data_IF_707714421746
#
_entry.id   IF_707714421746
#
_cell.length_a   1.000
_cell.length_b   1.000
_cell.length_c   1.000
_cell.angle_alpha   90.00
_cell.angle_beta   90.00
_cell.angle_gamma   90.00
#
_symmetry.space_group_name_H-M   'P 1'
#
loop_
_entity.id
_entity.type
_entity.pdbx_description
1 polymer ?
#
# COMPACT_ATOMS: atom_id res chain seq x y z
N UNK A 1 -10.63 0.15 17.71
CA UNK A 1 -11.29 0.65 18.51
C UNK A 1 -11.76 2.02 18.53
N UNK A 2 -10.80 3.19 17.83
CA UNK A 2 -10.95 4.32 17.64
C UNK A 2 -12.30 4.33 16.63
N UNK A 3 -12.22 3.47 15.29
CA UNK A 3 -13.34 3.77 14.74
C UNK A 3 -14.86 3.00 15.70
N UNK A 4 -15.02 2.43 16.61
CA UNK A 4 -15.97 2.35 16.88
C UNK A 4 -15.93 3.54 18.21
N UNK A 5 -15.29 3.99 18.48
CA UNK A 5 -15.75 5.20 19.25
C UNK A 5 -16.34 5.92 18.73
N UNK A 6 -15.71 6.31 17.29
CA UNK A 6 -16.35 7.85 16.38
C UNK A 6 -17.91 6.79 15.47
N UNK A 7 -18.50 5.39 16.07
CA UNK A 7 -19.16 5.48 15.07
C UNK A 7 -20.78 6.06 15.66
N UNK A 8 -21.51 6.21 14.21
CA UNK A 8 -22.67 6.90 14.55
C UNK A 8 -23.69 5.23 15.04
N UNK A 9 -25.46 5.68 15.40
CA UNK A 9 -25.91 5.08 15.81
C UNK A 9 -26.58 4.20 14.60
N UNK A 10 -26.09 4.87 13.21
CA UNK A 10 -26.70 3.68 12.08
C UNK A 10 -25.56 2.67 11.53
N UNK A 11 -23.92 2.47 12.57
CA UNK A 11 -22.71 1.93 12.43
C UNK A 11 -22.27 1.88 11.68
N UNK A 12 -22.43 3.22 10.80
CA UNK A 12 -21.45 4.23 9.84
C UNK A 12 -20.27 4.25 10.67
N UNK A 13 -18.78 4.69 10.42
CA UNK A 13 -17.72 5.86 11.19
C UNK A 13 -17.21 6.47 9.86
N UNK A 14 -16.29 7.46 10.41
CA UNK A 14 -15.72 8.40 9.43
C UNK A 14 -14.69 7.80 9.67
N UNK A 15 -13.87 7.19 9.78
CA UNK A 15 -12.85 6.54 10.00
C UNK A 15 -12.65 5.08 9.35
N UNK A 16 -12.27 4.93 7.83
CA UNK A 16 -13.06 4.40 6.56
C UNK A 16 -11.42 3.11 6.67
N UNK A 17 -10.48 3.67 7.01
CA UNK A 17 -8.97 2.96 7.12
C UNK A 17 -8.35 2.00 8.05
N UNK A 18 -7.48 1.72 8.46
CA UNK A 18 -6.62 1.06 9.25
C UNK A 18 -5.68 0.75 8.92
N UNK A 19 -4.38 1.48 8.54
CA UNK A 19 -3.17 1.40 8.49
C UNK A 19 -1.88 0.64 9.59
N UNK A 20 -1.79 -0.99 9.29
CA UNK A 20 -1.23 -1.48 10.09
C UNK A 20 0.26 -1.10 10.36
N UNK A 21 1.31 -1.73 11.19
CA UNK A 21 2.75 -0.80 10.85
C UNK A 21 2.99 -2.23 9.61
N UNK A 22 4.18 -1.48 9.57
CA UNK A 22 4.94 -2.01 8.47
C UNK A 22 5.75 -3.63 9.34
N UNK A 23 5.97 -3.59 10.17
CA UNK A 23 6.56 -5.13 10.77
C UNK A 23 5.59 -5.80 11.54
N UNK A 24 4.14 -5.71 11.25
CA UNK A 24 3.26 -6.91 10.87
C UNK A 24 3.06 -7.97 10.59
N UNK A 25 2.79 -9.47 10.56
CA UNK A 25 2.81 -10.51 9.68
C UNK A 25 1.32 -10.81 9.20
N UNK A 26 1.32 -11.71 8.28
CA UNK A 26 -0.24 -12.54 7.56
C UNK A 26 -0.83 -13.07 9.31
N UNK A 27 -0.47 -13.09 9.79
CA UNK A 27 -1.10 -13.60 11.15
C UNK A 27 -1.69 -12.60 12.09
N UNK A 28 -1.05 -11.34 12.13
CA UNK A 28 -1.49 -10.28 12.81
C UNK A 28 -2.47 -9.39 11.96
N UNK A 29 -2.62 -9.62 10.37
CA UNK A 29 -3.40 -8.86 9.64
C UNK A 29 -4.77 -9.57 10.06
N UNK A 30 -4.36 -11.58 9.53
CA UNK A 30 -6.00 -12.15 9.73
C UNK A 30 -6.90 -12.07 11.10
N UNK A 31 -5.72 -11.92 12.69
CA UNK A 31 -6.52 -11.22 13.55
C UNK A 31 -7.16 -10.28 13.61
N UNK A 32 -6.49 -9.38 12.80
CA UNK A 32 -6.61 -7.60 12.74
C UNK A 32 -8.53 -7.74 11.78
N UNK A 33 -8.09 -8.78 11.40
CA UNK A 33 -9.35 -8.95 9.87
C UNK A 33 -11.10 -9.50 11.17
N UNK A 34 -10.72 -10.59 12.03
CA UNK A 34 -11.08 -11.12 12.62
C UNK A 34 -12.15 -10.20 13.46
N UNK A 35 -11.01 -9.17 14.29
CA UNK A 35 -11.38 -8.20 15.45
C UNK A 35 -12.26 -7.21 14.84
N UNK A 36 -12.13 -6.69 13.93
CA UNK A 36 -12.49 -5.72 12.91
C UNK A 36 -13.90 -6.29 12.30
N UNK A 37 -14.27 -7.70 12.11
CA UNK A 37 -15.15 -8.14 11.67
C UNK A 37 -16.15 -8.29 12.73
N UNK A 38 -15.89 -8.35 14.00
CA UNK A 38 -16.48 -8.63 15.54
C UNK A 38 -17.19 -7.02 15.65
N UNK A 39 -16.44 -6.20 15.07
CA UNK A 39 -17.40 -4.63 15.14
C UNK A 39 -18.10 -4.12 14.26
N UNK A 40 -18.43 -5.14 13.08
CA UNK A 40 -19.18 -4.90 12.15
C UNK A 40 -18.55 -3.87 11.30
N UNK A 41 -17.51 -4.05 11.16
CA UNK A 41 -16.60 -3.11 9.94
C UNK A 41 -15.93 -3.73 8.88
N UNK A 42 -16.28 -5.06 8.49
CA UNK A 42 -15.74 -5.31 7.57
C UNK A 42 -15.87 -4.58 6.00
N UNK A 43 -17.11 -4.25 5.70
CA UNK A 43 -17.03 -3.39 4.57
C UNK A 43 -16.69 -1.95 4.42
N UNK A 44 -16.65 -1.36 5.72
CA UNK A 44 -16.80 0.21 6.03
C UNK A 44 -15.21 0.54 6.25
N UNK A 45 -14.30 -0.39 6.48
CA UNK A 45 -12.86 0.00 7.46
C UNK A 45 -11.53 -1.39 6.71
N UNK A 46 -11.38 -0.32 5.67
CA UNK A 46 -10.53 -1.43 4.42
C UNK A 46 -8.82 -1.49 5.67
N UNK A 47 -8.10 -3.01 5.45
CA UNK A 47 -7.22 -3.17 6.31
C UNK A 47 -5.77 -2.43 4.92
N UNK A 48 -4.95 -1.41 5.62
CA UNK A 48 -4.40 -1.44 4.68
C UNK A 48 -2.95 -1.72 4.41
N UNK A 49 -2.32 -2.29 3.92
CA UNK A 49 -1.36 -3.39 3.65
C UNK A 49 0.31 -2.80 2.85
N UNK A 50 1.22 -2.49 3.63
CA UNK A 50 1.97 -2.11 2.34
C UNK A 50 3.15 -3.10 2.08
N UNK A 51 3.11 -2.98 0.51
CA UNK A 51 3.48 -4.17 -0.55
C UNK A 51 5.26 -3.38 -0.71
N UNK A 52 5.24 -2.59 -1.61
CA UNK A 52 6.39 -2.30 -1.14
C UNK A 52 6.45 -0.55 -0.87
N UNK A 53 7.52 -0.79 0.10
CA UNK A 53 7.92 0.58 0.39
C UNK A 53 8.98 1.48 -0.05
N UNK A 54 9.39 2.79 0.29
CA UNK A 54 10.41 3.26 -0.28
C UNK A 54 11.82 2.94 0.39
N UNK A 55 12.97 3.17 -0.50
CA UNK A 55 14.16 2.32 -0.66
C UNK A 55 14.80 2.55 0.83
N UNK A 56 15.07 4.29 0.77
CA UNK A 56 16.02 4.63 2.00
C UNK A 56 14.98 5.20 3.40
N UNK A 57 15.55 5.25 4.21
CA UNK A 57 15.31 6.23 5.33
C UNK A 57 14.63 5.41 6.30
N UNK A 58 13.41 5.20 6.48
CA UNK A 58 12.22 4.36 7.57
C UNK A 58 12.18 3.42 7.32
N UNK A 59 12.00 2.59 6.34
CA UNK A 59 11.94 1.00 6.14
C UNK A 59 12.97 0.19 6.00
N UNK A 60 13.40 -0.99 6.29
CA UNK A 60 14.36 -1.88 6.30
C UNK A 60 13.77 -2.70 4.84
N UNK A 61 14.88 -3.01 3.96
CA UNK A 61 15.02 -3.20 2.98
C UNK A 61 15.85 -4.77 2.73
N UNK A 62 15.25 -5.80 2.16
CA UNK A 62 14.56 -5.66 1.10
C UNK A 62 12.62 -5.69 1.58
N UNK A 63 12.31 -5.10 0.70
CA UNK A 63 10.45 -5.03 0.88
C UNK A 63 10.16 -5.02 0.13
N UNK A 64 9.33 -6.68 -0.12
CA UNK A 64 8.51 -6.64 -1.29
C UNK A 64 7.71 -7.94 -0.15
N UNK A 65 6.14 -7.70 -0.22
CA UNK A 65 5.39 -7.94 0.46
C UNK A 65 4.20 -8.56 -0.63
N UNK A 66 4.07 -9.15 -1.85
CA UNK A 66 3.43 -9.24 -2.77
C UNK A 66 3.28 -10.64 -2.86
N UNK A 67 3.71 -11.77 -2.19
CA UNK A 67 3.65 -12.97 -1.56
C UNK A 67 2.58 -13.29 -0.38
N UNK A 68 2.85 -12.45 0.12
CA UNK A 68 2.42 -12.64 1.33
C UNK A 68 0.65 -12.07 1.53
N UNK A 69 0.16 -10.94 0.58
CA UNK A 69 -1.05 -10.25 -0.10
C UNK A 69 -1.47 -11.34 -0.73
N UNK A 70 -0.92 -12.46 -1.62
CA UNK A 70 -1.67 -12.74 -2.35
C UNK A 70 -2.35 -14.56 -1.58
N UNK A 71 -1.61 -14.73 -0.56
CA UNK A 71 -1.63 -15.54 0.27
C UNK A 71 -3.11 -14.79 1.38
N UNK A 72 -3.12 -13.60 1.88
CA UNK A 72 -3.61 -12.70 2.47
C UNK A 72 -4.95 -12.29 1.34
N UNK A 73 -5.48 -11.74 0.14
CA UNK A 73 -6.27 -11.77 -0.38
C UNK A 73 -7.80 -12.37 -0.62
N UNK A 74 -7.44 -13.78 -0.62
CA UNK A 74 -8.49 -14.95 -0.64
C UNK A 74 -9.07 -14.86 0.99
N UNK A 75 -8.45 -14.45 2.20
CA UNK A 75 -8.96 -14.64 3.26
C UNK A 75 -9.19 -13.68 3.92
N UNK A 76 -8.76 -12.38 3.75
CA UNK A 76 -9.04 -10.92 4.19
C UNK A 76 -10.09 -10.59 2.86
N UNK A 77 -11.32 -10.30 3.57
CA UNK A 77 -12.43 -9.04 2.91
C UNK A 77 -11.56 -7.41 3.12
N UNK A 78 -12.08 -6.97 1.94
CA UNK A 78 -11.46 -5.49 2.08
C UNK A 78 -10.35 -5.24 2.52
N UNK A 79 -9.34 -5.40 1.66
CA UNK A 79 -7.85 -5.05 1.93
C UNK A 79 -7.70 -4.36 0.85
N UNK A 80 -6.30 -3.62 1.06
CA UNK A 80 -6.11 -2.57 0.35
C UNK A 80 -4.38 -2.47 -0.07
N UNK A 81 -3.70 -3.45 -1.49
CA UNK A 81 -2.59 -2.94 -1.00
C UNK A 81 -2.20 -1.77 -1.32
N UNK A 82 -0.89 -0.86 -0.35
CA UNK A 82 -0.20 0.20 -0.52
C UNK A 82 1.34 0.18 -1.49
N UNK A 83 1.30 1.24 -2.04
CA UNK A 83 2.81 1.07 -2.27
C UNK A 83 3.51 2.32 -2.40
N UNK A 84 4.86 2.41 -1.58
CA UNK A 84 5.24 3.96 -1.83
C UNK A 84 6.68 3.74 -1.85
N UNK A 85 7.27 2.76 -2.81
CA UNK A 85 8.24 2.34 -3.53
C UNK A 85 8.16 1.33 -5.15
N UNK A 86 9.14 1.37 -5.64
CA UNK A 86 9.10 0.73 -6.32
C UNK A 86 9.62 -1.02 -5.97
N UNK A 87 9.68 -1.95 -6.93
CA UNK A 87 10.23 -2.74 -6.50
C UNK A 87 11.99 -3.20 -6.16
N UNK A 88 12.21 -3.60 -5.62
CA UNK A 88 13.56 -3.61 -4.39
C UNK A 88 14.67 -4.00 -5.50
N UNK A 89 14.46 -4.92 -6.31
CA UNK A 89 15.50 -5.03 -7.05
C UNK A 89 15.47 -4.31 -8.04
N UNK A 90 14.77 -3.45 -8.67
CA UNK A 90 14.89 -2.50 -9.44
C UNK A 90 15.26 -1.33 -8.48
N UNK A 91 15.20 -0.79 -7.50
CA UNK A 91 15.06 0.58 -6.95
C UNK A 91 16.90 0.34 -6.43
N UNK A 92 17.39 -0.96 -5.71
CA UNK A 92 18.47 -0.88 -5.57
C UNK A 92 19.60 -1.10 -6.75
N UNK A 93 18.73 -0.87 -7.92
CA UNK A 93 19.99 -0.43 -8.95
C UNK A 93 19.90 0.99 -9.29
N UNK A 94 18.99 1.92 -8.56
CA UNK A 94 18.74 3.37 -9.41
C UNK A 94 19.64 3.81 -8.40
N UNK A 95 20.73 4.84 -9.12
CA UNK A 95 21.53 6.31 -9.01
C UNK A 95 20.91 7.23 -7.81
N UNK A 96 19.44 7.28 -7.87
CA UNK A 96 18.42 8.28 -6.59
C UNK A 96 17.18 6.91 -6.51
N UNK A 97 17.20 6.31 -5.76
CA UNK A 97 16.52 5.33 -5.25
C UNK A 97 14.94 6.04 -4.41
N UNK A 98 14.22 5.74 -4.14
CA UNK A 98 12.86 6.62 -3.69
C UNK A 98 13.44 6.59 -2.19
N UNK A 99 12.71 7.74 -1.37
CA UNK A 99 13.32 8.10 -0.46
C UNK A 99 12.36 9.21 0.17
N UNK A 100 11.38 8.51 1.22
CA UNK A 100 10.16 8.96 1.47
C UNK A 100 10.53 10.16 1.98
N UNK A 101 11.46 10.88 3.09
CA UNK A 101 12.06 12.72 3.16
C UNK A 101 11.93 13.56 2.21
N UNK A 102 11.86 12.42 1.44
CA UNK A 102 11.53 13.70 -0.28
C UNK A 102 10.46 14.20 -0.69
N UNK A 103 9.41 13.76 0.18
CA UNK A 103 7.88 14.35 -0.01
C UNK A 103 7.82 15.35 0.88
N UNK A 104 8.78 15.44 1.55
CA UNK A 104 8.90 16.95 2.61
C UNK A 104 9.26 18.33 2.20
N UNK A 105 10.01 17.89 0.76
CA UNK A 105 11.11 18.23 0.50
C UNK A 105 10.15 19.67 -0.63
N UNK A 106 10.18 20.98 -0.24
CA UNK A 106 9.80 22.31 -1.07
C UNK A 106 10.29 21.85 -2.22
N UNK A 107 9.11 22.36 -3.22
CA UNK A 107 9.04 22.44 -4.66
C UNK A 107 10.25 23.25 -5.22
N UNK A 108 10.47 24.24 -4.70
CA UNK A 108 11.56 24.88 -5.44
C UNK A 108 13.08 24.59 -5.04
N UNK A 109 13.19 23.50 -3.69
CA UNK A 109 14.43 23.08 -3.58
C UNK A 109 14.69 21.61 -4.65
N UNK A 110 13.25 21.04 -4.70
CA UNK A 110 13.41 20.45 -6.34
C UNK A 110 13.48 20.40 -7.38
N UNK A 111 13.27 21.71 -7.71
CA UNK A 111 13.49 22.42 -9.24
C UNK A 111 15.15 22.64 -9.31
N UNK A 112 15.22 23.48 -8.13
CA UNK A 112 17.11 24.01 -7.88
C UNK A 112 18.24 22.92 -8.12
N UNK A 113 17.20 22.08 -7.50
CA UNK A 113 18.86 20.98 -7.74
C UNK A 113 18.10 19.50 -8.79
N UNK A 114 17.23 20.47 -9.76
CA UNK A 114 16.74 19.09 -10.97
C UNK A 114 16.43 18.00 -10.65
N UNK A 115 16.00 17.68 -9.45
CA UNK A 115 15.35 16.26 -8.82
C UNK A 115 14.29 15.91 -9.72
N UNK A 116 13.40 16.61 -10.57
CA UNK A 116 12.37 16.66 -10.39
C UNK A 116 11.91 15.00 -11.54
N UNK A 117 13.22 15.07 -12.79
CA UNK A 117 13.09 13.86 -13.61
C UNK A 117 13.52 12.54 -13.04
N UNK A 118 14.29 12.02 -11.66
CA UNK A 118 14.58 11.71 -10.57
C UNK A 118 13.33 10.63 -10.07
N UNK A 119 12.48 12.33 -9.43
CA UNK A 119 11.50 11.79 -8.48
C UNK A 119 10.25 11.15 -9.57
N UNK A 120 10.56 11.60 -10.92
CA UNK A 120 9.23 11.10 -11.93
C UNK A 120 9.96 9.53 -12.39
N UNK A 121 11.09 9.33 -12.02
CA UNK A 121 11.55 8.02 -12.76
C UNK A 121 11.06 7.08 -11.53
N UNK A 122 11.14 7.34 -9.83
CA UNK A 122 10.83 7.24 -8.76
C UNK A 122 9.08 6.57 -8.63
N UNK A 123 8.10 7.72 -9.50
CA UNK A 123 7.00 7.02 -9.28
C UNK A 123 6.77 6.43 -10.09
N UNK A 124 6.89 6.06 -11.15
CA UNK A 124 6.92 5.32 -12.60
C UNK A 124 7.51 3.82 -11.79
N UNK A 125 8.54 3.63 -11.37
CA UNK A 125 8.79 2.38 -10.34
C UNK A 125 7.90 1.90 -9.35
N UNK A 126 7.50 2.95 -8.87
CA UNK A 126 6.44 2.63 -7.85
C UNK A 126 5.28 2.32 -8.61
N UNK A 127 4.79 3.05 -9.52
CA UNK A 127 3.76 2.27 -10.56
C UNK A 127 3.67 1.18 -11.02
N UNK A 128 4.58 0.33 -11.86
CA UNK A 128 5.56 -0.72 -11.81
C UNK A 128 4.90 -1.33 -10.94
N UNK A 129 5.64 -1.72 -9.89
CA UNK A 129 4.87 -2.00 -8.32
C UNK A 129 3.66 -2.95 -8.49
N UNK A 130 2.89 -1.70 -8.46
CA UNK A 130 1.25 -1.78 -8.68
C UNK A 130 0.93 -2.73 -9.54
N UNK A 131 1.28 -2.32 -10.65
CA UNK A 131 1.24 -3.58 -11.86
C UNK A 131 1.47 -4.91 -11.70
N UNK A 132 2.81 -5.03 -10.93
CA UNK A 132 3.34 -6.03 -10.57
C UNK A 132 2.08 -6.80 -9.45
N UNK A 133 1.93 -6.42 -8.64
CA UNK A 133 0.78 -6.86 -7.44
C UNK A 133 -0.32 -7.19 -8.32
N UNK A 134 -0.86 -6.32 -8.90
CA UNK A 134 -2.20 -6.59 -10.08
C UNK A 134 -1.74 -7.97 -10.51
N UNK A 135 -0.82 -8.31 -11.36
CA UNK A 135 -0.53 -9.17 -12.02
C UNK A 135 -0.29 -10.48 -11.32
N UNK A 136 0.09 -10.60 -9.94
CA UNK A 136 0.35 -11.80 -9.02
C UNK A 136 -1.17 -11.98 -8.43
N UNK A 137 -1.79 -10.94 -8.32
CA UNK A 137 -3.27 -10.96 -7.77
C UNK A 137 -4.42 -11.87 -8.75
N UNK A 138 -4.14 -11.78 -10.15
CA UNK A 138 -4.82 -12.50 -11.27
C UNK A 138 -4.07 -13.72 -11.56
N UNK A 139 -2.40 -13.70 -11.63
CA UNK A 139 -2.41 -15.29 -11.69
C UNK A 139 -2.66 -16.16 -11.21
N UNK A 140 -3.41 -15.87 -9.92
CA UNK A 140 -3.66 -16.47 -8.50
C UNK A 140 -5.47 -16.44 -8.65
N UNK A 141 -6.35 -16.30 -9.38
CA UNK A 141 -7.19 -15.93 -10.05
C UNK A 141 -8.08 -15.32 -8.93
N UNK A 142 -7.24 -13.64 -8.22
CA UNK A 142 -8.02 -13.39 -7.30
C UNK A 142 -8.27 -12.14 -8.15
N UNK A 143 -9.42 -11.34 -7.70
CA UNK A 143 -10.01 -10.23 -8.33
C UNK A 143 -9.36 -8.81 -7.52
N UNK A 144 -9.59 -7.96 -8.37
CA UNK A 144 -9.50 -6.60 -7.56
C UNK A 144 -9.99 -5.25 -8.36
N UNK A 145 -9.96 -4.09 -7.42
CA UNK A 145 -10.59 -2.90 -7.77
C UNK A 145 -9.89 -2.32 -8.77
N UNK A 146 -10.03 -2.18 -10.08
CA UNK A 146 -8.87 -1.68 -11.12
C UNK A 146 -9.31 -0.26 -11.11
N UNK A 147 -8.38 0.41 -11.86
CA UNK A 147 -8.94 1.82 -12.35
C UNK A 147 -9.28 2.01 -13.27
N UNK A 148 -11.17 2.26 -13.09
CA UNK A 148 -12.03 2.00 -13.80
C UNK A 148 -11.80 3.11 -15.19
N UNK A 149 -11.13 4.06 -15.19
CA UNK A 149 -11.11 5.08 -16.04
C UNK A 149 -9.49 5.24 -17.24
N UNK A 150 -8.61 4.11 -16.85
CA UNK A 150 -7.27 3.44 -17.61
C UNK A 150 -7.52 2.30 -18.18
N UNK A 151 -8.28 1.44 -17.91
CA UNK A 151 -8.40 0.58 -18.89
C UNK A 151 -9.91 0.60 -19.96
N UNK A 152 -9.75 0.61 -21.15
CA UNK A 152 -11.11 0.55 -21.69
C UNK A 152 -11.55 -0.84 -21.61
N UNK A 153 -13.11 -1.19 -21.47
CA UNK A 153 -13.34 -2.26 -21.09
C UNK A 153 -13.42 -3.45 -22.64
#
# INVERSE_FOLDING_TARGET
MTAKLFSRDDGSTPLIGFNLSNSVNNETVEFSAYIRKAFGFEDIVRIEHHITETYRSIVRQPYDRTDELVELAGKVKNISAKHEGGLPEVERTRKHPSDILEYFMPKKDILEKGLMPKLMRNYLDKHDAVNNTAKALTKHGLTFIAARNLHKP
#
